data_IF_773364294051
#
_entry.id   IF_773364294051
#
_cell.length_a   1.000
_cell.length_b   1.000
_cell.length_c   1.000
_cell.angle_alpha   90.00
_cell.angle_beta   90.00
_cell.angle_gamma   90.00
#
_symmetry.space_group_name_H-M   'P 1'
#
loop_
_entity.id
_entity.type
_entity.pdbx_description
1 polymer ?
#
# COMPACT_ATOMS: atom_id res chain seq x y z
N UNK A 1 -19.32 -12.99 -5.24
CA UNK A 1 -18.29 -12.79 -4.74
C UNK A 1 -18.42 -11.37 -4.38
N UNK A 2 -17.66 -10.38 -3.26
CA UNK A 2 -17.39 -9.14 -3.90
C UNK A 2 -16.20 -9.43 -4.47
N UNK A 3 -15.95 -8.20 -5.74
CA UNK A 3 -14.81 -8.06 -6.48
C UNK A 3 -14.04 -7.70 -6.21
N UNK A 4 -12.47 -7.91 -5.78
CA UNK A 4 -12.21 -7.72 -5.07
C UNK A 4 -10.31 -7.11 -5.27
N UNK A 5 -10.09 -8.54 -5.54
CA UNK A 5 -8.98 -8.87 -6.63
C UNK A 5 -8.29 -8.29 -7.67
N UNK A 6 -8.16 -7.24 -8.25
CA UNK A 6 -7.92 -7.32 -9.56
C UNK A 6 -6.59 -7.76 -9.86
N UNK A 7 -6.63 -8.08 -11.44
CA UNK A 7 -5.05 -8.50 -11.72
C UNK A 7 -4.00 -7.70 -11.63
N UNK A 8 -4.32 -6.25 -11.99
CA UNK A 8 -2.82 -5.28 -11.40
C UNK A 8 -2.27 -5.51 -10.23
N UNK A 9 -2.83 -6.36 -8.93
CA UNK A 9 -2.91 -6.34 -8.30
C UNK A 9 -2.37 -7.95 -7.84
N UNK A 10 -3.38 -8.83 -8.36
CA UNK A 10 -3.07 -10.38 -8.50
C UNK A 10 -1.56 -10.64 -9.29
N UNK A 11 -1.44 -10.61 -10.93
CA UNK A 11 -0.64 -10.69 -11.85
C UNK A 11 0.60 -9.68 -11.48
N UNK A 12 0.47 -8.87 -11.71
CA UNK A 12 1.92 -7.70 -11.53
C UNK A 12 2.61 -7.72 -10.54
N UNK A 13 1.66 -7.75 -9.04
CA UNK A 13 2.42 -7.51 -7.93
C UNK A 13 2.79 -8.91 -7.56
N UNK A 14 2.26 -9.99 -7.51
CA UNK A 14 2.38 -11.50 -7.50
C UNK A 14 3.42 -11.86 -8.25
N UNK A 15 3.63 -11.50 -9.80
CA UNK A 15 5.00 -11.97 -10.28
C UNK A 15 5.87 -11.48 -9.45
N UNK A 16 6.35 -9.84 -9.53
CA UNK A 16 7.37 -9.23 -8.88
C UNK A 16 7.84 -9.92 -7.04
N UNK A 17 5.91 -10.82 -6.39
CA UNK A 17 6.98 -10.67 -5.18
C UNK A 17 7.72 -12.69 -5.56
N UNK A 18 6.87 -13.06 -6.84
CA UNK A 18 7.62 -14.26 -7.54
C UNK A 18 8.94 -13.87 -7.44
N UNK A 19 9.23 -13.16 -8.62
CA UNK A 19 10.43 -12.94 -8.47
C UNK A 19 11.86 -12.26 -7.49
N UNK A 20 11.14 -11.66 -6.66
CA UNK A 20 11.76 -11.64 -4.98
C UNK A 20 12.19 -12.98 -4.31
N UNK A 21 10.94 -14.03 -4.25
CA UNK A 21 11.04 -15.32 -3.90
C UNK A 21 12.20 -16.39 -4.49
N UNK A 22 11.92 -16.18 -5.83
CA UNK A 22 12.94 -16.86 -6.45
C UNK A 22 14.92 -15.85 -7.01
N UNK A 23 14.72 -15.10 -6.39
CA UNK A 23 16.39 -14.75 -6.12
C UNK A 23 16.41 -14.75 -4.76
N UNK A 24 15.75 -15.37 -3.82
CA UNK A 24 16.46 -16.04 -2.73
C UNK A 24 15.76 -14.82 -1.33
N UNK A 25 15.04 -14.07 -1.60
CA UNK A 25 14.07 -13.30 -0.41
C UNK A 25 13.26 -13.48 0.51
N UNK A 26 13.80 -13.54 2.12
CA UNK A 26 12.60 -13.17 2.63
C UNK A 26 11.50 -12.08 2.30
N UNK A 27 10.10 -12.89 1.54
CA UNK A 27 9.43 -11.95 1.48
C UNK A 27 7.80 -11.99 2.68
N UNK A 28 7.94 -10.72 2.80
CA UNK A 28 6.51 -10.62 3.68
C UNK A 28 5.49 -10.29 2.79
N UNK A 29 4.15 -10.26 3.11
CA UNK A 29 2.96 -9.89 2.49
C UNK A 29 2.49 -9.27 3.83
N UNK A 30 2.38 -8.18 3.84
CA UNK A 30 1.86 -7.15 5.12
C UNK A 30 0.29 -6.88 4.73
N UNK A 31 -0.58 -7.32 5.42
CA UNK A 31 -1.97 -7.40 5.22
C UNK A 31 -2.35 -6.26 6.49
N UNK A 32 -2.10 -4.91 5.42
CA UNK A 32 -2.44 -3.59 6.04
C UNK A 32 -4.02 -3.29 6.89
N UNK A 33 -4.45 -4.18 7.95
CA UNK A 33 -5.92 -4.23 8.46
C UNK A 33 -6.10 -2.52 9.03
N UNK A 34 -5.44 -2.66 9.89
CA UNK A 34 -5.68 -1.21 10.57
C UNK A 34 -5.23 0.09 9.18
N UNK A 35 -4.89 0.08 8.41
CA UNK A 35 -4.65 1.32 7.53
C UNK A 35 -5.77 0.83 6.38
N UNK A 36 -6.35 0.29 6.27
CA UNK A 36 -7.59 -0.05 5.67
C UNK A 36 -8.69 0.14 6.56
N UNK A 37 -8.60 0.01 7.89
CA UNK A 37 -9.51 0.50 8.95
C UNK A 37 -9.76 1.93 8.40
N UNK A 38 -8.51 2.58 8.91
CA UNK A 38 -7.92 4.45 8.55
C UNK A 38 -8.85 4.92 7.41
N UNK A 39 -8.44 3.93 6.23
CA UNK A 39 -8.98 4.74 5.19
C UNK A 39 -10.44 4.11 4.76
N UNK A 40 -11.79 3.98 5.93
CA UNK A 40 -12.71 3.60 5.50
C UNK A 40 -13.01 2.24 5.26
N UNK A 41 -12.53 1.14 4.51
CA UNK A 41 -12.49 0.25 3.64
C UNK A 41 -12.69 -0.40 3.98
N UNK A 42 -14.48 -0.95 3.26
CA UNK A 42 -15.42 -2.54 3.39
C UNK A 42 -15.97 -1.92 4.68
N UNK A 43 -16.86 -0.07 4.19
CA UNK A 43 -17.11 -0.08 5.53
C UNK A 43 -16.31 0.09 6.70
N UNK A 44 -15.38 0.44 6.78
CA UNK A 44 -14.93 0.60 8.24
C UNK A 44 -14.97 -0.30 9.43
N UNK A 45 -15.36 -1.66 9.12
CA UNK A 45 -15.84 -2.80 10.05
C UNK A 45 -14.75 -3.95 9.75
N UNK A 46 -13.94 -3.98 10.68
CA UNK A 46 -12.17 -4.48 11.04
C UNK A 46 -12.86 -6.31 10.43
N UNK A 47 -13.92 -6.60 10.79
CA UNK A 47 -14.08 -8.06 10.59
C UNK A 47 -14.17 -8.13 9.26
N UNK A 48 -14.53 -7.42 8.20
CA UNK A 48 -14.92 -7.53 6.48
C UNK A 48 -13.47 -7.12 6.20
N UNK A 49 -13.00 -6.40 7.09
CA UNK A 49 -11.57 -6.53 6.45
C UNK A 49 -10.18 -7.62 6.31
N UNK A 50 -10.60 -8.28 7.55
CA UNK A 50 -9.99 -9.31 8.04
C UNK A 50 -10.22 -10.62 7.38
N UNK A 51 -11.49 -10.76 6.75
CA UNK A 51 -12.09 -11.40 5.72
C UNK A 51 -11.83 -11.46 4.55
N UNK A 52 -11.57 -10.19 3.97
CA UNK A 52 -10.97 -9.48 2.74
C UNK A 52 -9.23 -10.08 2.56
N UNK A 53 -8.61 -10.04 3.62
CA UNK A 53 -7.59 -10.12 3.98
C UNK A 53 -7.00 -11.66 3.62
N UNK A 54 -7.61 -12.49 4.40
CA UNK A 54 -7.84 -13.93 4.17
C UNK A 54 -8.29 -14.23 3.03
N UNK A 55 -8.85 -13.91 2.03
CA UNK A 55 -9.28 -13.83 0.92
C UNK A 55 -8.44 -13.56 -0.05
N UNK A 56 -7.47 -12.53 0.35
CA UNK A 56 -6.16 -11.75 -0.42
C UNK A 56 -5.06 -13.38 -0.21
N UNK A 57 -4.97 -13.76 0.98
CA UNK A 57 -3.83 -14.54 1.27
C UNK A 57 -4.33 -15.78 0.37
N UNK A 58 -5.47 -16.76 0.27
CA UNK A 58 -6.04 -17.24 -0.36
C UNK A 58 -5.41 -17.30 -2.09
N UNK A 59 -6.24 -15.90 -2.41
CA UNK A 59 -5.86 -15.80 -3.86
C UNK A 59 -4.29 -15.54 -4.47
N UNK A 60 -3.35 -15.33 -3.35
CA UNK A 60 -1.31 -15.25 -3.38
C UNK A 60 -1.48 -16.64 -3.51
N UNK A 61 -1.82 -17.30 -2.51
CA UNK A 61 -1.70 -18.64 -2.59
C UNK A 61 -1.81 -19.72 -3.74
N UNK A 62 -3.05 -19.12 -4.29
CA UNK A 62 -3.14 -20.29 -5.60
C UNK A 62 -2.50 -19.46 -6.60
N UNK A 63 -2.21 -18.16 -6.60
CA UNK A 63 -1.16 -17.91 -7.63
C UNK A 63 0.53 -18.60 -7.56
N UNK A 64 0.47 -19.27 -6.21
CA UNK A 64 1.47 -19.99 -5.84
C UNK A 64 2.53 -19.26 -5.48
N UNK A 65 2.18 -18.36 -4.22
CA UNK A 65 2.74 -17.62 -3.25
C UNK A 65 2.62 -18.21 -1.63
N UNK A 66 2.39 -19.60 -1.71
CA UNK A 66 1.82 -20.57 -0.59
C UNK A 66 2.45 -20.03 0.60
N UNK A 67 1.84 -20.08 1.58
CA UNK A 67 2.64 -19.60 3.04
C UNK A 67 3.85 -20.61 3.47
N UNK A 68 4.18 -21.54 2.78
CA UNK A 68 5.86 -22.20 2.91
C UNK A 68 6.86 -21.29 2.28
N UNK A 69 6.22 -20.08 0.98
CA UNK A 69 7.34 -19.49 0.67
C UNK A 69 7.63 -18.10 0.71
N UNK A 70 6.10 -17.59 1.13
CA UNK A 70 6.04 -16.20 1.71
C UNK A 70 5.56 -16.04 3.22
N UNK A 71 6.23 -14.99 4.50
CA UNK A 71 5.70 -14.59 5.37
C UNK A 71 4.49 -13.60 5.57
N UNK A 72 3.57 -14.24 5.46
CA UNK A 72 1.97 -12.78 6.01
C UNK A 72 2.21 -12.37 7.46
N UNK A 73 2.22 -11.34 7.20
CA UNK A 73 1.95 -10.54 8.54
C UNK A 73 0.49 -9.03 8.77
N UNK A 74 -0.11 -9.42 10.05
CA UNK A 74 -1.01 -8.49 10.19
C UNK A 74 -0.18 -7.04 10.61
N UNK A 75 -0.78 -5.80 10.03
CA UNK A 75 -0.68 -4.64 10.59
C UNK A 75 -1.25 -4.68 11.92
N UNK A 76 -2.61 -5.19 12.63
CA UNK A 76 -2.55 -5.34 13.98
C UNK A 76 -1.63 -5.86 14.75
N UNK A 77 -0.72 -6.86 14.37
CA UNK A 77 0.00 -7.96 15.10
C UNK A 77 1.49 -6.77 15.46
N UNK A 78 1.72 -6.11 14.61
CA UNK A 78 2.70 -5.11 15.11
C UNK A 78 1.92 -4.02 15.83
N UNK A 79 1.05 -3.45 15.55
CA UNK A 79 0.20 -1.95 16.27
C UNK A 79 0.16 -2.34 17.55
N UNK A 80 -0.14 -3.43 17.83
CA UNK A 80 0.00 -4.22 19.29
C UNK A 80 1.00 -3.41 20.33
N UNK A 81 2.34 -3.01 19.92
CA UNK A 81 3.91 -3.07 19.80
C UNK A 81 3.74 -1.42 20.33
N UNK A 82 4.27 -1.27 21.39
CA UNK A 82 4.78 0.17 21.85
C UNK A 82 5.75 0.53 21.10
N UNK A 83 7.08 -0.05 20.67
CA UNK A 83 7.93 0.07 20.23
C UNK A 83 7.48 0.52 18.31
N UNK A 84 6.60 0.31 18.42
CA UNK A 84 5.83 0.27 16.62
C UNK A 84 5.50 1.84 16.98
N UNK A 85 4.51 2.03 17.94
CA UNK A 85 3.67 3.62 18.08
C UNK A 85 5.06 4.52 18.57
N UNK A 86 6.44 4.44 19.25
CA UNK A 86 7.25 4.85 19.33
C UNK A 86 7.66 5.64 17.83
N UNK A 87 8.17 4.43 17.05
CA UNK A 87 9.11 4.97 15.81
C UNK A 87 7.78 5.71 14.95
N UNK A 88 6.67 5.19 15.02
CA UNK A 88 5.80 6.15 14.59
C UNK A 88 5.65 7.75 15.02
N UNK A 89 6.17 7.91 15.66
CA UNK A 89 6.08 9.56 16.57
C UNK A 89 7.32 9.71 16.40
N UNK A 90 8.11 9.25 16.16
CA UNK A 90 9.87 9.54 15.65
C UNK A 90 9.69 10.13 14.07
N UNK A 91 9.51 9.22 13.31
CA UNK A 91 9.08 9.92 12.05
C UNK A 91 7.94 10.62 11.58
N UNK A 92 7.07 10.81 12.48
CA UNK A 92 6.33 12.31 12.29
C UNK A 92 6.74 13.60 13.01
N UNK A 93 7.93 13.58 13.97
CA UNK A 93 8.99 14.78 14.83
C UNK A 93 9.57 14.79 13.64
N UNK A 94 9.97 13.64 12.54
CA UNK A 94 10.88 14.42 12.04
C UNK A 94 11.06 14.89 10.72
N UNK A 95 9.29 14.89 10.53
CA UNK A 95 8.56 15.18 9.07
C UNK A 95 7.58 16.80 9.45
N UNK A 96 7.38 17.55 7.92
CA UNK A 96 6.22 18.61 9.02
C UNK A 96 5.11 18.33 8.22
N UNK A 97 4.36 18.92 8.58
CA UNK A 97 3.29 18.99 8.64
C UNK A 97 2.42 18.17 7.10
N UNK A 98 2.71 19.24 6.32
CA UNK A 98 3.06 19.87 5.01
C UNK A 98 3.65 18.06 4.26
N UNK A 99 4.60 17.92 4.39
CA UNK A 99 5.27 16.80 4.03
C UNK A 99 4.87 15.81 4.34
N UNK A 100 4.13 15.53 5.42
CA UNK A 100 2.79 14.35 5.93
C UNK A 100 1.81 13.96 4.80
N UNK A 101 1.27 15.57 4.80
CA UNK A 101 0.64 15.75 3.48
C UNK A 101 0.59 15.45 2.23
N UNK A 102 1.69 15.50 2.00
CA UNK A 102 2.02 15.54 0.28
C UNK A 102 1.46 14.18 -0.25
N UNK A 103 2.01 13.14 1.45
CA UNK A 103 2.06 11.71 1.10
C UNK A 103 0.64 10.94 1.01
N UNK A 104 -0.26 11.70 1.53
CA UNK A 104 -1.72 11.02 1.23
C UNK A 104 -2.10 10.47 -0.16
N UNK A 105 -1.73 10.91 -1.19
CA UNK A 105 -2.05 9.59 -2.13
C UNK A 105 -2.11 8.64 -2.10
N UNK A 106 -0.84 7.61 -1.51
CA UNK A 106 -0.91 6.46 -1.04
C UNK A 106 -1.91 5.68 -0.69
N UNK A 107 -3.29 6.59 -0.17
CA UNK A 107 -4.48 5.81 0.09
C UNK A 107 -5.60 6.14 -0.55
N UNK A 108 -5.05 7.11 -2.16
CA UNK A 108 -6.19 7.24 -3.27
C UNK A 108 -6.76 8.56 -2.88
N UNK A 109 -6.57 9.40 -1.36
CA UNK A 109 -7.10 10.27 -1.46
C UNK A 109 -6.35 11.94 -2.38
N UNK A 110 -7.34 12.61 -2.69
CA UNK A 110 -6.91 13.54 -3.49
C UNK A 110 -6.04 14.72 -2.23
N UNK A 111 -5.02 15.73 -2.23
CA UNK A 111 -4.75 16.63 -1.71
C UNK A 111 -5.32 18.02 -1.05
N UNK A 112 -6.52 17.96 -1.48
CA UNK A 112 -7.36 18.93 -0.80
C UNK A 112 -7.96 18.61 0.64
N UNK A 113 -7.95 20.06 1.33
CA UNK A 113 -8.14 19.88 2.84
C UNK A 113 -9.87 19.97 3.67
N UNK A 114 -10.28 19.70 2.86
CA UNK A 114 -11.81 19.91 2.96
C UNK A 114 -12.25 18.13 3.74
N UNK A 115 -13.10 18.45 4.60
CA UNK A 115 -13.76 16.83 5.19
C UNK A 115 -12.50 16.16 5.38
N UNK A 116 -11.37 15.91 6.13
CA UNK A 116 -10.28 14.88 6.19
C UNK A 116 -10.48 14.74 7.87
N UNK A 117 -10.74 13.55 8.33
CA UNK A 117 -10.20 12.81 9.22
C UNK A 117 -9.00 12.99 9.93
N UNK A 118 -8.93 13.37 10.97
CA UNK A 118 -7.59 13.44 11.47
C UNK A 118 -6.51 12.05 11.23
N UNK A 119 -7.32 10.84 11.86
CA UNK A 119 -6.68 9.42 11.16
C UNK A 119 -6.01 9.26 10.45
N UNK A 120 -6.31 10.04 9.40
CA UNK A 120 -5.30 10.03 8.09
C UNK A 120 -4.11 10.77 7.70
N UNK A 121 -3.92 11.55 9.15
CA UNK A 121 -2.75 11.95 9.00
C UNK A 121 -1.15 11.54 9.65
N UNK A 122 -2.04 10.00 10.34
CA UNK A 122 -1.21 9.29 11.26
C UNK A 122 -0.89 8.07 10.20
N UNK A 123 -1.37 7.69 8.75
CA UNK A 123 -1.46 6.81 8.11
C UNK A 123 0.03 6.98 7.40
N UNK A 124 0.24 7.79 6.92
CA UNK A 124 1.93 7.94 6.17
C UNK A 124 2.92 7.80 6.95
N UNK A 125 2.85 8.14 8.58
CA UNK A 125 3.85 8.64 9.30
C UNK A 125 3.66 6.36 9.65
N UNK A 126 2.48 5.68 9.92
CA UNK A 126 2.50 4.42 10.04
C UNK A 126 3.15 3.33 8.71
N UNK A 127 2.54 3.73 7.98
CA UNK A 127 3.52 2.96 6.87
C UNK A 127 5.10 3.21 6.55
N UNK A 128 5.32 4.06 6.97
CA UNK A 128 6.87 4.53 7.44
C UNK A 128 7.46 3.60 8.25
N UNK A 129 6.88 3.40 9.23
CA UNK A 129 7.34 2.79 10.93
C UNK A 129 7.13 1.64 10.28
N UNK A 130 6.10 0.60 9.65
CA UNK A 130 6.18 -0.24 9.30
C UNK A 130 7.02 -1.00 8.86
N UNK A 131 7.70 -0.08 7.60
CA UNK A 131 9.01 -0.44 6.76
C UNK A 131 10.66 -0.85 8.01
N UNK A 132 10.40 0.18 9.29
CA UNK A 132 11.72 0.00 9.94
C UNK A 132 11.44 -1.14 11.01
N UNK A 133 9.68 -1.36 11.17
CA UNK A 133 9.71 -1.97 12.55
C UNK A 133 9.69 -3.43 12.47
N UNK A 134 9.22 -4.37 10.89
CA UNK A 134 9.93 -5.12 10.36
C UNK A 134 11.41 -5.47 9.71
N UNK A 135 11.53 -4.59 9.79
CA UNK A 135 13.14 -4.64 9.94
C UNK A 135 13.74 -4.51 8.25
N UNK A 136 12.68 -3.99 7.03
CA UNK A 136 12.90 -4.47 6.07
C UNK A 136 14.27 -3.74 5.30
N UNK A 137 15.17 -4.60 4.61
CA UNK A 137 15.78 -4.18 3.33
C UNK A 137 15.38 -3.20 2.42
N UNK A 138 14.24 -4.07 1.25
CA UNK A 138 13.89 -3.57 0.41
C UNK A 138 12.10 -3.59 0.69
N UNK A 139 11.57 -2.59 0.46
CA UNK A 139 10.42 -1.77 0.46
C UNK A 139 9.86 -1.85 -0.78
N UNK A 140 8.64 -3.08 -1.26
CA UNK A 140 8.33 -3.73 -2.46
C UNK A 140 6.92 -2.91 -2.70
N UNK A 141 6.63 -1.94 -3.30
CA UNK A 141 4.98 -2.02 -3.60
C UNK A 141 4.89 -1.54 -5.49
N UNK A 142 4.05 -0.99 -5.30
CA UNK A 142 3.51 -0.12 -6.23
C UNK A 142 3.90 1.46 -6.57
N UNK A 143 4.17 1.88 -8.00
CA UNK A 143 4.50 3.42 -7.80
C UNK A 143 3.69 4.37 -7.23
N UNK A 144 2.73 4.12 -6.76
CA UNK A 144 1.44 4.83 -6.52
C UNK A 144 1.91 5.17 -5.18
N UNK A 145 2.84 4.04 -4.17
CA UNK A 145 3.40 4.08 -2.66
C UNK A 145 4.58 5.01 -2.68
N UNK A 146 4.60 5.48 -3.61
CA UNK A 146 6.72 6.15 -3.29
C UNK A 146 6.57 7.01 -2.84
N UNK A 147 5.69 7.98 -2.38
CA UNK A 147 5.86 8.94 -1.59
C UNK A 147 5.95 8.06 -0.24
N UNK A 148 5.17 7.49 0.36
CA UNK A 148 5.56 6.94 1.61
C UNK A 148 7.11 6.44 2.16
N UNK A 149 7.50 5.15 0.47
CA UNK A 149 8.73 5.05 0.44
C UNK A 149 9.68 6.51 0.95
N UNK A 150 9.84 7.79 0.21
CA UNK A 150 10.58 8.42 -0.14
C UNK A 150 10.51 8.85 1.35
N UNK A 151 9.25 9.16 2.24
CA UNK A 151 9.00 9.90 3.66
C UNK A 151 9.81 9.35 4.66
N UNK A 152 9.89 7.24 4.50
CA UNK A 152 10.66 6.31 5.14
C UNK A 152 12.44 7.29 4.87
N UNK A 153 12.49 6.96 3.52
CA UNK A 153 14.09 7.64 3.43
C UNK A 153 14.63 8.53 4.02
N UNK A 154 13.50 9.16 3.89
CA UNK A 154 13.99 11.11 4.19
C UNK A 154 14.51 10.89 6.10
N UNK A 155 13.07 9.64 6.84
CA UNK A 155 13.10 9.57 8.21
C UNK A 155 14.62 8.82 8.47
N UNK A 156 14.86 7.85 7.61
CA UNK A 156 15.83 7.11 8.10
C UNK A 156 17.41 7.88 8.24
N UNK A 157 17.45 8.94 7.15
CA UNK A 157 18.71 9.92 7.06
C UNK A 157 18.96 10.51 8.17
N UNK A 158 17.61 11.43 8.72
CA UNK A 158 17.39 11.89 10.11
C UNK A 158 17.59 11.76 11.52
N UNK A 159 17.32 10.19 11.68
CA UNK A 159 16.52 9.34 12.60
C UNK A 159 18.23 8.46 12.60
N UNK A 160 19.23 8.52 11.66
CA UNK A 160 20.30 7.14 11.68
C UNK A 160 19.65 5.85 11.34
N UNK A 161 19.31 5.72 10.88
CA UNK A 161 18.42 4.51 10.94
C UNK A 161 19.19 4.02 9.17
N UNK A 162 18.85 2.63 9.16
CA UNK A 162 18.95 1.89 7.91
C UNK A 162 18.69 2.49 6.86
N UNK A 163 18.48 2.95 5.71
CA UNK A 163 17.86 3.62 4.48
C UNK A 163 17.79 1.99 3.80
N UNK A 164 15.95 1.95 3.60
CA UNK A 164 15.44 0.97 2.81
C UNK A 164 15.88 1.08 1.31
N UNK A 165 15.85 0.20 0.43
CA UNK A 165 16.04 0.27 -1.38
C UNK A 165 14.38 0.13 -1.27
N UNK A 166 14.19 1.10 -2.66
CA UNK A 166 12.92 0.77 -3.42
C UNK A 166 12.57 -0.03 -3.97
N UNK A 167 11.29 -0.95 -4.54
CA UNK A 167 11.18 -0.92 -5.24
C UNK A 167 9.69 -0.96 -5.90
N UNK A 168 9.56 -0.50 -7.18
CA UNK A 168 8.17 0.31 -7.48
C UNK A 168 7.61 -0.51 -8.73
N UNK A 169 6.71 -1.20 -8.74
CA UNK A 169 5.85 -2.12 -9.87
C UNK A 169 5.38 -0.62 -10.04
N UNK A 170 5.33 -1.55 -11.78
CA UNK A 170 3.76 -0.28 -12.84
C UNK A 170 2.70 -0.53 -12.11
N UNK A 171 1.54 0.75 -12.31
CA UNK A 171 0.22 0.36 -11.95
C UNK A 171 -0.43 0.07 -13.66
N UNK A 172 -0.78 -1.09 -13.24
CA UNK A 172 -1.92 -1.37 -14.61
C UNK A 172 -3.13 -0.80 -14.86
N UNK A 173 -3.45 -0.21 -16.17
CA UNK A 173 -4.22 0.92 -16.60
C UNK A 173 -5.86 -0.05 -16.77
N UNK A 174 -6.54 0.37 -16.32
CA UNK A 174 -8.00 -0.07 -16.39
C UNK A 174 -8.89 -0.32 -17.49
N UNK A 175 -9.64 -1.00 -18.26
CA UNK A 175 -9.90 -0.93 -19.31
C UNK A 175 -10.44 0.27 -20.32
N UNK A 176 -10.96 1.22 -19.65
CA UNK A 176 -12.01 1.86 -20.06
C UNK A 176 -10.38 3.23 -20.73
N UNK A 177 -9.40 3.18 -20.44
CA UNK A 177 -8.14 4.14 -21.07
C UNK A 177 -8.10 5.09 -20.25
N UNK A 178 -7.40 5.78 -20.40
CA UNK A 178 -6.97 7.24 -19.92
C UNK A 178 -8.08 7.80 -19.52
N UNK A 179 -8.49 8.52 -18.38
CA UNK A 179 -8.89 9.72 -17.43
C UNK A 179 -8.72 10.86 -17.92
N UNK A 180 -9.27 11.50 -18.45
CA UNK A 180 -9.51 13.08 -18.34
C UNK A 180 -8.84 13.25 -16.63
N UNK A 181 -7.85 14.47 -16.76
CA UNK A 181 -6.91 14.77 -15.30
C UNK A 181 -8.37 16.08 -14.41
N UNK A 182 -8.84 14.91 -13.70
CA UNK A 182 -9.79 15.94 -12.71
C UNK A 182 -9.03 15.91 -11.34
N UNK A 183 -8.11 15.02 -10.96
CA UNK A 183 -7.73 14.94 -9.66
C UNK A 183 -6.43 14.72 -10.06
N UNK A 184 -5.70 15.22 -8.48
CA UNK A 184 -4.40 15.40 -8.25
C UNK A 184 -4.14 14.79 -7.02
N UNK A 185 -2.93 13.69 -7.65
CA UNK A 185 -2.66 12.72 -6.52
C UNK A 185 -0.64 12.74 -6.68
N UNK A 186 -0.77 12.60 -7.62
CA UNK A 186 0.92 13.49 -7.91
C UNK A 186 1.40 14.88 -8.56
N UNK A 187 2.77 14.99 -8.61
CA UNK A 187 3.04 17.09 -9.17
C UNK A 187 3.54 16.17 -10.38
N UNK A 188 4.24 15.01 -10.62
CA UNK A 188 4.61 14.35 -11.80
C UNK A 188 3.32 14.51 -12.73
N UNK A 189 3.28 14.74 -13.54
CA UNK A 189 1.73 14.92 -14.70
C UNK A 189 2.06 13.63 -15.16
N UNK A 190 2.60 12.82 -15.94
CA UNK A 190 2.33 11.39 -16.11
C UNK A 190 2.68 10.27 -15.15
N UNK A 191 2.61 9.88 -13.84
CA UNK A 191 2.31 9.41 -12.83
C UNK A 191 1.33 9.83 -12.53
N UNK A 192 0.42 11.47 -12.54
CA UNK A 192 -0.91 11.19 -12.11
C UNK A 192 -1.47 11.24 -13.02
N UNK A 193 -1.41 10.97 -14.05
CA UNK A 193 -2.19 9.86 -15.38
C UNK A 193 -1.76 9.10 -14.97
N UNK A 194 -1.21 8.17 -14.55
CA UNK A 194 -1.17 6.67 -14.29
C UNK A 194 -2.14 6.44 -13.48
N UNK A 195 -1.52 7.16 -12.09
CA UNK A 195 -2.47 7.07 -11.04
C UNK A 195 -3.76 6.82 -11.22
N UNK A 196 -4.80 7.86 -12.03
CA UNK A 196 -5.87 8.19 -11.84
C UNK A 196 -6.61 7.26 -12.89
N UNK A 197 -5.70 6.68 -14.03
CA UNK A 197 -6.00 5.57 -14.86
C UNK A 197 -5.87 4.34 -14.65
N UNK A 198 -5.44 3.94 -13.08
CA UNK A 198 -5.23 3.18 -12.66
C UNK A 198 -5.95 1.76 -12.49
N UNK A 199 -6.17 0.72 -12.97
CA UNK A 199 -7.30 -0.14 -12.87
C UNK A 199 -7.28 -0.16 -10.89
N UNK A 200 -8.74 -0.06 -10.87
CA UNK A 200 -9.18 0.40 -9.35
C UNK A 200 -10.93 0.04 -9.34
N UNK A 201 -11.02 -0.68 -7.93
CA UNK A 201 -12.12 -1.36 -7.33
C UNK A 201 -13.33 -0.52 -7.15
N UNK A 202 -13.06 0.89 -7.29
CA UNK A 202 -14.26 2.05 -7.33
C UNK A 202 -15.40 2.08 -8.91
N UNK A 203 -14.28 1.78 -9.73
CA UNK A 203 -14.87 1.31 -11.09
C UNK A 203 -15.20 -0.42 -11.50
N UNK A 204 -15.58 -0.96 -11.18
CA UNK A 204 -15.46 -2.62 -10.93
C UNK A 204 -15.53 -2.86 -12.51
N UNK A 205 -16.86 -2.07 -13.48
CA UNK A 205 -16.46 -2.48 -14.78
C UNK A 205 -15.40 -2.15 -15.94
N UNK A 206 -14.28 -1.43 -15.40
CA UNK A 206 -12.85 -1.33 -15.92
C UNK A 206 -11.91 -2.41 -15.39
N UNK A 207 -12.53 -2.97 -14.73
CA UNK A 207 -11.28 -3.86 -14.13
C UNK A 207 -11.57 -5.75 -14.21
N UNK A 208 -10.51 -6.41 -14.45
CA UNK A 208 -10.79 -8.08 -14.61
C UNK A 208 -9.92 -8.22 -13.02
N UNK A 209 -11.20 -9.10 -12.69
CA UNK A 209 -11.02 -9.74 -10.91
C UNK A 209 -10.85 -11.37 -11.50
N UNK A 210 -9.43 -11.64 -10.45
CA UNK A 210 -9.15 -12.73 -10.59
C UNK A 210 -9.63 -14.19 -10.24
N UNK A 211 -11.12 -13.92 -10.53
CA UNK A 211 -12.33 -14.80 -10.41
C UNK A 211 -13.49 -14.33 -10.96
N UNK A 212 -13.28 -13.83 -12.42
CA UNK A 212 -14.36 -13.24 -13.06
C UNK A 212 -14.46 -14.55 -13.59
N UNK A 213 -15.76 -14.65 -14.11
CA UNK A 213 -16.40 -15.98 -14.94
C UNK A 213 -15.83 -15.68 -16.54
N UNK A 214 -15.20 -16.98 -17.22
CA UNK A 214 -14.47 -16.78 -18.58
C UNK A 214 -16.05 -16.27 -19.25
#
# INVERSE_FOLDING_TARGET
MPRIMHIGMGLVCGNKIKDMVDAGFHFIIFLADWHSWINNKLGGKMENIRLCGEYFKDCFTALGLSPEKVEYLWASDIAKQIEYWEKVIRIAKSASLRRTWRALPIMGREMDLSDMETAWVFYPCMQAADIFHMKLDVACAGIDQRKAHMLARDAAEKLDWKKPICVHTPLLMGLQGPVKEEKQYDEDKTLNLAISSKMSKSKPESCIFVHDSP
#
